data_IF_912253559743
#
_entry.id   IF_912253559743
#
_cell.length_a   1.000
_cell.length_b   1.000
_cell.length_c   1.000
_cell.angle_alpha   90.00
_cell.angle_beta   90.00
_cell.angle_gamma   90.00
#
_symmetry.space_group_name_H-M   'P 1'
#
loop_
_entity.id
_entity.type
_entity.pdbx_description
1 polymer ?
#
# COMPACT_ATOMS: atom_id res chain seq x y z
N UNK A 1 -8.15 3.48 19.84
CA UNK A 1 -8.53 4.52 21.27
C UNK A 1 -10.11 5.22 21.18
N UNK A 2 -11.14 5.52 22.08
CA UNK A 2 -12.36 6.29 21.64
C UNK A 2 -11.45 7.87 22.19
N UNK A 3 -11.29 8.57 20.68
CA UNK A 3 -11.36 9.75 21.05
C UNK A 3 -12.86 9.95 20.83
N UNK A 4 -13.21 11.37 21.70
CA UNK A 4 -14.45 12.39 21.95
C UNK A 4 -14.56 12.77 20.53
N UNK A 5 -15.56 12.47 20.03
CA UNK A 5 -15.97 12.67 18.47
C UNK A 5 -16.27 14.75 18.42
N UNK A 6 -16.13 14.94 19.52
CA UNK A 6 -16.40 16.45 20.09
C UNK A 6 -14.85 17.23 19.24
N UNK A 7 -13.79 16.61 19.53
CA UNK A 7 -12.74 17.23 19.41
C UNK A 7 -12.46 16.87 18.00
N UNK A 8 -13.08 16.14 17.19
CA UNK A 8 -12.56 16.08 15.47
C UNK A 8 -13.57 16.52 14.90
N UNK A 9 -14.95 16.67 15.36
CA UNK A 9 -15.95 17.59 14.88
C UNK A 9 -15.25 18.87 13.88
N UNK A 10 -14.68 19.63 14.54
CA UNK A 10 -14.13 20.93 14.16
C UNK A 10 -13.09 20.77 12.63
N UNK A 11 -12.17 19.56 13.07
CA UNK A 11 -11.38 19.06 11.85
C UNK A 11 -12.23 18.49 10.64
N UNK A 12 -12.75 18.29 11.01
CA UNK A 12 -14.10 17.51 9.82
C UNK A 12 -15.04 18.50 9.28
N UNK A 13 -15.39 19.44 9.55
CA UNK A 13 -15.86 20.32 9.44
C UNK A 13 -14.87 21.50 8.81
N UNK A 14 -13.84 21.69 8.60
CA UNK A 14 -12.75 22.54 7.54
C UNK A 14 -12.37 21.79 6.73
N UNK A 15 -12.27 19.94 7.08
CA UNK A 15 -11.79 19.31 5.75
C UNK A 15 -13.19 19.16 4.61
N UNK A 16 -14.59 19.26 4.89
CA UNK A 16 -15.70 19.76 4.80
C UNK A 16 -16.04 20.64 3.82
N UNK A 17 -15.37 21.89 4.23
CA UNK A 17 -15.16 23.25 3.81
C UNK A 17 -13.90 22.89 2.70
N UNK A 18 -13.14 22.87 2.83
CA UNK A 18 -11.96 22.21 1.71
C UNK A 18 -12.55 21.45 0.47
N UNK A 19 -13.23 20.38 1.02
CA UNK A 19 -13.67 19.15 0.05
C UNK A 19 -15.03 19.88 -0.70
N UNK A 20 -15.92 20.58 -0.14
CA UNK A 20 -16.63 21.27 -0.80
C UNK A 20 -16.68 23.11 -1.95
N UNK A 21 -15.05 23.06 -1.35
CA UNK A 21 -14.38 24.37 -2.15
C UNK A 21 -15.62 25.92 -1.59
N UNK A 22 -16.25 25.21 -0.38
CA UNK A 22 -17.25 26.58 0.17
C UNK A 22 -18.58 26.24 -0.52
N UNK A 23 -18.88 25.28 -1.60
CA UNK A 23 -20.19 25.85 -2.47
C UNK A 23 -21.06 24.85 -2.35
N UNK A 24 -21.33 24.45 -0.80
CA UNK A 24 -22.26 23.78 -0.67
C UNK A 24 -22.24 23.84 1.08
N UNK A 25 -23.23 24.26 1.45
CA UNK A 25 -23.66 24.14 3.34
C UNK A 25 -24.06 23.01 3.95
N UNK A 26 -24.36 22.09 3.06
CA UNK A 26 -25.02 20.67 3.72
C UNK A 26 -23.64 19.51 2.95
N UNK A 27 -23.29 18.66 3.52
CA UNK A 27 -23.23 17.50 2.80
C UNK A 27 -23.42 16.47 3.45
N UNK A 28 -23.67 14.94 2.57
CA UNK A 28 -24.47 13.90 2.71
C UNK A 28 -23.73 13.10 4.11
N UNK A 29 -24.50 12.53 5.24
CA UNK A 29 -23.61 11.83 6.41
C UNK A 29 -22.67 10.85 5.71
N UNK A 30 -23.04 10.29 4.57
CA UNK A 30 -21.17 9.19 3.90
C UNK A 30 -19.87 10.71 3.94
N UNK A 31 -20.54 11.28 3.83
CA UNK A 31 -19.14 12.36 2.99
C UNK A 31 -18.36 12.58 4.21
N UNK A 32 -19.42 12.92 5.59
CA UNK A 32 -18.96 13.35 6.91
C UNK A 32 -18.34 12.15 7.52
N UNK A 33 -18.53 11.13 6.78
CA UNK A 33 -18.47 9.96 7.78
C UNK A 33 -16.79 9.59 7.41
N UNK A 34 -16.96 9.84 5.99
CA UNK A 34 -15.85 9.68 5.57
C UNK A 34 -14.69 10.02 5.47
N UNK A 35 -14.82 11.72 5.73
CA UNK A 35 -13.98 12.40 6.32
C UNK A 35 -13.35 12.50 7.35
N UNK A 36 -14.55 11.91 8.49
CA UNK A 36 -13.98 11.41 10.17
C UNK A 36 -13.08 10.40 9.74
N UNK A 37 -13.17 9.23 8.84
CA UNK A 37 -12.22 8.26 8.71
C UNK A 37 -10.49 8.60 8.12
N UNK A 38 -10.84 9.71 7.84
CA UNK A 38 -9.87 10.16 6.76
C UNK A 38 -8.99 11.18 8.10
N UNK A 39 -9.56 11.65 9.22
CA UNK A 39 -8.97 12.50 10.43
C UNK A 39 -8.20 11.29 11.00
N UNK A 40 -9.17 10.03 11.25
CA UNK A 40 -8.79 9.14 12.06
C UNK A 40 -7.83 8.44 11.74
N UNK A 41 -7.50 8.11 10.10
CA UNK A 41 -6.76 7.77 9.75
C UNK A 41 -5.00 8.02 10.19
N UNK A 42 -4.97 9.53 9.93
CA UNK A 42 -3.90 10.40 10.21
C UNK A 42 -3.70 10.65 11.53
N UNK A 43 -4.15 10.33 11.94
CA UNK A 43 -4.53 10.40 13.71
C UNK A 43 -3.42 9.30 14.04
N UNK A 44 -4.18 7.94 13.44
CA UNK A 44 -3.42 6.34 14.01
C UNK A 44 -2.06 6.96 13.20
N UNK A 45 -1.70 6.93 12.39
CA UNK A 45 -0.33 7.67 12.19
C UNK A 45 0.73 8.59 12.97
N UNK A 46 0.39 9.16 13.17
CA UNK A 46 0.83 10.35 14.33
C UNK A 46 1.01 9.65 15.59
N UNK A 47 0.24 8.48 16.14
CA UNK A 47 0.02 7.93 17.14
C UNK A 47 1.57 6.43 16.78
N UNK A 48 1.14 5.70 15.93
CA UNK A 48 2.14 4.96 15.20
C UNK A 48 3.79 5.12 15.32
N UNK A 49 3.53 6.57 14.48
CA UNK A 49 5.04 7.73 14.44
C UNK A 49 6.31 7.45 16.04
N UNK A 50 4.49 7.92 17.16
CA UNK A 50 4.87 8.34 18.14
C UNK A 50 5.34 6.59 19.37
N UNK A 51 4.55 5.80 18.80
CA UNK A 51 4.95 4.45 19.67
C UNK A 51 6.05 3.98 19.37
N UNK A 52 6.78 4.01 18.10
CA UNK A 52 8.30 3.78 17.57
C UNK A 52 8.92 4.38 18.38
N UNK A 53 8.59 5.76 19.09
CA UNK A 53 9.78 6.76 19.20
C UNK A 53 9.25 7.18 21.00
N UNK A 54 9.22 6.00 21.88
CA UNK A 54 8.95 6.32 23.27
C UNK A 54 8.82 7.75 23.80
N UNK A 55 7.23 8.23 23.62
CA UNK A 55 7.13 9.07 24.38
C UNK A 55 5.83 9.16 24.51
N UNK A 56 5.09 8.49 25.76
CA UNK A 56 3.38 8.59 26.00
C UNK A 56 3.34 9.84 26.89
N UNK A 57 2.84 10.99 25.27
CA UNK A 57 2.47 12.09 25.56
C UNK A 57 1.37 11.66 26.31
N UNK A 58 0.55 12.40 27.47
CA UNK A 58 -0.18 12.71 27.61
C UNK A 58 -1.18 13.73 27.00
N UNK A 59 -2.77 13.59 26.66
CA UNK A 59 -3.50 14.54 26.11
C UNK A 59 -2.71 15.53 24.89
N UNK A 60 -2.27 15.23 23.67
CA UNK A 60 -2.10 15.48 22.93
C UNK A 60 -3.49 16.40 22.22
N UNK A 61 -3.64 17.64 22.04
CA UNK A 61 -4.55 18.10 20.93
C UNK A 61 -4.82 17.26 19.79
N UNK A 62 -5.82 16.97 19.71
CA UNK A 62 -6.48 16.02 18.68
C UNK A 62 -6.03 16.49 16.94
N UNK A 63 -6.16 17.97 16.93
CA UNK A 63 -5.60 18.93 15.83
C UNK A 63 -4.15 18.48 15.15
N UNK A 64 -3.28 18.38 16.63
CA UNK A 64 -2.24 18.36 16.62
C UNK A 64 -1.45 16.93 15.75
N UNK A 65 -2.13 15.96 17.06
CA UNK A 65 -1.81 14.43 16.22
C UNK A 65 -2.75 14.44 14.63
N UNK A 66 -3.49 15.31 13.90
CA UNK A 66 -4.32 15.33 12.86
C UNK A 66 -2.93 15.75 12.03
N UNK A 67 -2.49 16.75 12.35
CA UNK A 67 -1.71 17.64 11.79
C UNK A 67 -0.38 16.60 10.97
N UNK A 68 0.38 16.08 12.30
CA UNK A 68 1.47 15.57 12.34
C UNK A 68 1.27 14.21 11.40
N UNK A 69 0.13 13.36 11.84
CA UNK A 69 -0.09 12.39 11.23
C UNK A 69 -0.73 12.50 9.52
N UNK A 70 -1.35 13.54 9.21
CA UNK A 70 -1.08 13.92 7.60
C UNK A 70 -0.26 14.30 6.95
N UNK A 71 1.30 15.13 8.06
CA UNK A 71 2.65 15.02 7.49
C UNK A 71 3.25 13.75 7.21
N UNK A 72 3.11 12.87 8.29
CA UNK A 72 3.78 10.98 8.23
C UNK A 72 3.19 10.67 6.68
N UNK A 73 1.61 10.58 6.58
CA UNK A 73 0.85 10.04 5.57
C UNK A 73 1.65 10.82 4.00
N UNK A 74 1.96 12.24 4.12
CA UNK A 74 2.86 12.25 2.29
C UNK A 74 3.85 12.19 2.54
N UNK A 75 4.25 12.20 3.65
CA UNK A 75 5.92 11.50 3.78
C UNK A 75 6.20 10.03 3.74
N UNK A 76 5.04 8.97 3.67
CA UNK A 76 4.82 7.68 3.14
C UNK A 76 4.71 7.68 2.14
N UNK A 77 3.99 8.98 1.51
CA UNK A 77 3.75 8.58 -0.14
C UNK A 77 5.40 8.96 -0.73
N UNK A 78 5.82 9.77 -0.39
CA UNK A 78 7.00 10.34 -0.98
C UNK A 78 8.17 9.32 -0.99
N UNK A 79 8.31 8.03 0.25
CA UNK A 79 9.17 7.22 0.46
C UNK A 79 8.57 5.74 -0.47
N UNK A 80 7.24 5.80 -0.34
CA UNK A 80 6.59 4.62 -1.47
C UNK A 80 6.56 5.25 -2.96
N UNK A 81 6.85 6.36 -3.54
CA UNK A 81 7.53 6.54 -4.69
C UNK A 81 8.77 6.37 -5.02
N UNK A 82 9.71 6.54 -3.80
CA UNK A 82 10.97 6.13 -4.10
C UNK A 82 11.04 4.83 -4.29
N UNK A 83 10.49 4.17 -3.54
CA UNK A 83 10.79 2.43 -3.45
C UNK A 83 10.13 2.31 -4.24
N UNK A 84 9.17 2.72 -5.27
CA UNK A 84 8.66 2.54 -6.63
C UNK A 84 9.69 2.02 -7.92
N UNK A 85 10.19 3.65 -7.58
CA UNK A 85 12.02 4.00 -8.84
C UNK A 85 12.46 3.24 -8.84
N UNK A 86 13.24 2.58 -7.47
CA UNK A 86 13.66 1.23 -7.11
C UNK A 86 13.16 0.08 -7.82
N UNK A 87 12.10 -0.05 -7.45
CA UNK A 87 11.50 -1.78 -8.52
C UNK A 87 10.97 -1.24 -9.68
N UNK A 88 10.47 0.08 -10.83
CA UNK A 88 10.43 -0.23 -11.67
C UNK A 88 12.06 -0.32 -12.42
N UNK A 89 13.35 0.47 -11.37
CA UNK A 89 14.45 0.48 -12.21
C UNK A 89 15.22 -0.99 -13.01
N UNK A 90 14.73 -2.08 -12.36
CA UNK A 90 15.21 -3.42 -11.96
C UNK A 90 13.89 -4.21 -12.45
N UNK A 91 12.87 -4.10 -13.34
CA UNK A 91 11.73 -4.95 -12.61
C UNK A 91 11.59 -5.43 -14.16
N UNK A 92 11.14 -7.03 -14.21
CA UNK A 92 10.95 -7.76 -15.04
C UNK A 92 9.81 -8.50 -14.60
N UNK A 93 8.46 -8.41 -15.58
CA UNK A 93 7.58 -9.26 -15.43
C UNK A 93 7.57 -10.71 -15.20
N UNK A 94 8.78 -11.00 -16.20
CA UNK A 94 8.65 -12.53 -16.34
C UNK A 94 7.85 -13.13 -17.51
N UNK A 95 7.02 -12.28 -17.98
CA UNK A 95 6.28 -12.38 -18.43
C UNK A 95 4.50 -12.89 -18.23
N UNK A 96 4.77 -12.58 -16.69
CA UNK A 96 3.44 -12.91 -16.23
C UNK A 96 2.74 -11.29 -16.23
N UNK A 97 1.41 -11.30 -16.93
CA UNK A 97 0.45 -10.22 -17.14
C UNK A 97 0.12 -9.37 -16.07
N UNK A 98 -0.56 -10.20 -14.56
CA UNK A 98 -1.03 -9.26 -13.63
C UNK A 98 -0.18 -8.85 -12.79
N UNK A 99 1.20 -9.37 -12.49
CA UNK A 99 2.02 -8.36 -12.57
C UNK A 99 2.72 -7.48 -13.23
N UNK A 100 2.73 -7.73 -14.64
CA UNK A 100 2.92 -6.44 -15.34
C UNK A 100 1.49 -4.96 -14.95
N UNK A 101 0.77 -5.29 -15.40
CA UNK A 101 -0.17 -4.48 -14.92
C UNK A 101 -0.50 -4.09 -13.97
N UNK A 102 -0.06 -4.83 -12.95
CA UNK A 102 -0.14 -4.31 -11.14
C UNK A 102 0.96 -3.37 -10.93
N UNK A 103 2.09 -3.43 -11.56
CA UNK A 103 3.62 -2.78 -11.64
C UNK A 103 3.58 -1.48 -12.59
N UNK A 104 3.62 -1.87 -13.83
CA UNK A 104 2.95 -0.57 -14.40
C UNK A 104 1.63 0.40 -14.91
N UNK A 105 0.56 0.06 -14.12
CA UNK A 105 -0.44 0.73 -14.15
C UNK A 105 -1.10 1.18 -13.19
N UNK A 106 -1.85 -0.23 -11.84
CA UNK A 106 -2.19 -0.08 -11.00
C UNK A 106 -1.44 0.77 -9.85
N UNK A 107 -0.47 0.44 -9.34
CA UNK A 107 0.72 1.12 -8.56
C UNK A 107 0.85 2.61 -9.56
N UNK A 108 1.17 3.21 -10.08
CA UNK A 108 0.97 4.47 -10.79
C UNK A 108 -0.53 4.96 -10.88
N UNK A 109 -1.31 4.40 -10.72
CA UNK A 109 -2.87 4.88 -11.02
C UNK A 109 -3.18 5.09 -9.39
N UNK A 110 -2.45 4.36 -8.37
CA UNK A 110 -2.81 4.66 -7.42
C UNK A 110 -1.85 6.03 -6.75
N UNK A 111 -1.06 6.10 -7.32
CA UNK A 111 0.18 7.76 -6.87
C UNK A 111 -0.97 8.92 -7.70
N UNK A 112 -1.33 8.40 -8.46
CA UNK A 112 -2.22 9.50 -9.36
C UNK A 112 -3.64 10.08 -8.59
N UNK A 113 -4.06 8.96 -8.06
CA UNK A 113 -5.61 9.32 -7.94
C UNK A 113 -5.81 9.44 -6.37
N UNK A 114 -4.57 8.92 -5.46
CA UNK A 114 -4.55 9.24 -3.86
C UNK A 114 -5.02 10.61 -3.56
N UNK A 115 -5.60 10.90 -2.71
CA UNK A 115 -5.81 11.68 -2.03
C UNK A 115 -5.14 11.72 -0.31
N UNK A 116 -3.93 12.16 0.06
CA UNK A 116 -3.59 12.13 1.46
C UNK A 116 -4.58 12.89 2.59
N UNK A 117 -4.92 13.99 1.61
CA UNK A 117 -6.14 14.90 2.96
C UNK A 117 -7.26 14.52 2.90
N UNK A 118 -7.97 14.15 1.95
CA UNK A 118 -9.71 13.23 1.88
C UNK A 118 -9.85 11.97 1.78
N UNK A 119 -8.95 10.94 1.53
CA UNK A 119 -9.10 9.53 1.51
C UNK A 119 -7.56 9.03 1.94
N UNK A 120 -6.86 9.43 2.73
CA UNK A 120 -5.53 8.69 3.72
C UNK A 120 -6.09 7.58 3.52
N UNK A 121 -7.42 6.84 4.32
CA UNK A 121 -7.97 5.62 4.35
C UNK A 121 -8.16 4.24 3.13
N UNK A 122 -8.41 5.20 1.87
CA UNK A 122 -8.86 4.40 0.87
C UNK A 122 -7.51 3.39 0.22
N UNK A 123 -7.25 2.13 -0.18
CA UNK A 123 -6.79 1.75 -0.93
C UNK A 123 -7.54 1.37 -2.54
N UNK A 124 -7.47 2.81 -3.47
CA UNK A 124 -7.90 2.13 -4.47
C UNK A 124 -7.67 1.19 -5.55
N UNK A 125 -6.67 0.40 -5.41
CA UNK A 125 -6.65 -0.28 -6.63
C UNK A 125 -6.96 -1.54 -5.77
N UNK A 126 -7.18 -2.77 -6.25
CA UNK A 126 -7.35 -4.13 -5.82
C UNK A 126 -6.13 -4.99 -5.43
N UNK A 127 -5.06 -5.11 -5.56
CA UNK A 127 -3.83 -5.57 -5.49
C UNK A 127 -4.12 -7.17 -6.37
N UNK A 128 -4.64 -6.96 -7.15
CA UNK A 128 -4.89 -8.32 -8.18
C UNK A 128 -3.82 -9.15 -8.02
N UNK A 129 -2.33 -9.21 -7.80
CA UNK A 129 -1.33 -9.79 -8.12
C UNK A 129 -1.05 -10.74 -6.47
N UNK A 130 -1.09 -11.52 -6.34
CA UNK A 130 -0.80 -11.65 -4.89
C UNK A 130 0.56 -11.95 -4.60
N UNK A 131 0.62 -11.57 -2.86
CA UNK A 131 1.99 -11.50 -2.46
C UNK A 131 2.22 -12.75 -1.79
N UNK A 132 4.02 -13.61 -1.40
CA UNK A 132 4.09 -14.74 -1.04
C UNK A 132 3.38 -14.78 0.49
N UNK A 133 3.07 -12.94 1.24
CA UNK A 133 2.74 -13.25 2.44
C UNK A 133 1.62 -12.06 2.60
N UNK A 134 0.51 -12.57 2.74
CA UNK A 134 -0.58 -11.74 2.55
C UNK A 134 -0.67 -10.05 3.31
N UNK A 135 -1.54 -9.07 2.91
CA UNK A 135 -1.36 -8.04 3.60
C UNK A 135 -2.61 -7.73 4.45
N UNK A 136 -1.95 -7.53 5.77
CA UNK A 136 -3.38 -7.58 6.47
C UNK A 136 -3.35 -6.42 7.43
N UNK A 137 -4.33 -5.85 7.73
CA UNK A 137 -4.45 -4.89 8.75
C UNK A 137 -4.13 -3.47 7.63
N UNK A 138 -3.65 -3.28 7.38
CA UNK A 138 -3.52 -2.15 5.84
C UNK A 138 -4.15 -1.46 5.62
N UNK A 139 -4.56 -0.21 4.99
CA UNK A 139 -4.82 0.41 4.03
C UNK A 139 -4.22 1.65 3.49
N UNK A 140 -4.85 2.31 2.76
CA UNK A 140 -4.36 3.27 2.14
C UNK A 140 -2.54 3.27 1.71
N UNK A 141 -1.88 4.55 2.16
CA UNK A 141 -0.34 4.37 1.45
C UNK A 141 0.62 3.61 2.43
N UNK A 142 -0.29 2.85 3.64
CA UNK A 142 0.83 1.81 4.28
C UNK A 142 0.74 0.26 3.42
N UNK A 143 -0.80 -0.32 2.88
CA UNK A 143 -1.03 -1.25 2.41
C UNK A 143 0.07 -0.90 0.64
N UNK A 144 -0.24 0.23 0.55
CA UNK A 144 0.61 -0.05 -0.63
C UNK A 144 1.88 -0.19 -0.50
N UNK A 145 2.79 0.69 0.30
CA UNK A 145 4.54 0.86 0.49
C UNK A 145 4.62 -0.64 1.08
N UNK A 146 3.80 -1.47 1.84
CA UNK A 146 4.34 -3.11 2.21
C UNK A 146 4.23 -3.72 0.74
N UNK A 147 3.06 -3.31 -0.09
CA UNK A 147 3.13 -4.23 -1.44
C UNK A 147 4.03 -3.90 -2.57
N UNK A 148 4.65 -2.91 -2.63
CA UNK A 148 5.79 -2.55 -3.23
C UNK A 148 7.46 -3.18 -2.60
N UNK A 149 7.27 -3.48 -1.39
CA UNK A 149 8.13 -3.97 -0.38
C UNK A 149 8.02 -5.53 -0.86
N UNK A 150 6.87 -6.02 -1.41
CA UNK A 150 6.79 -7.17 -0.90
C UNK A 150 7.29 -7.51 -2.75
N UNK A 151 6.54 -6.75 -3.27
CA UNK A 151 7.05 -6.75 -4.74
C UNK A 151 8.73 -7.12 -5.06
N UNK A 152 9.24 -5.68 -4.38
CA UNK A 152 10.46 -5.72 -4.77
C UNK A 152 11.57 -6.61 -4.06
N UNK A 153 11.33 -7.77 -2.99
CA UNK A 153 11.90 -9.20 -2.61
C UNK A 153 11.38 -10.12 -3.15
N UNK A 154 10.52 -10.21 -3.62
CA UNK A 154 10.10 -11.35 -5.07
C UNK A 154 10.81 -10.93 -6.24
N UNK A 155 11.38 -9.81 -6.66
CA UNK A 155 11.94 -9.25 -7.89
C UNK A 155 13.71 -10.01 -7.50
N UNK A 156 14.07 -9.23 -6.32
CA UNK A 156 15.53 -9.33 -5.74
C UNK A 156 15.62 -11.41 -5.39
N UNK A 157 14.56 -11.86 -5.03
CA UNK A 157 14.90 -13.35 -5.09
C UNK A 157 15.03 -14.09 -6.85
N UNK A 158 13.95 -13.72 -7.70
CA UNK A 158 13.92 -14.14 -8.76
C UNK A 158 14.93 -13.58 -9.92
N UNK A 159 15.63 -12.16 -9.44
CA UNK A 159 16.73 -11.84 -10.55
C UNK A 159 17.98 -12.70 -9.89
N UNK A 160 18.36 -13.73 -9.06
CA UNK A 160 19.20 -14.91 -8.81
C UNK A 160 19.61 -15.44 -9.70
N UNK A 161 18.72 -15.61 -10.24
CA UNK A 161 18.34 -17.03 -11.34
C UNK A 161 18.99 -16.60 -12.77
N UNK A 162 19.56 -17.54 -13.25
CA UNK A 162 20.01 -17.31 -15.25
C UNK A 162 18.61 -16.97 -15.72
N UNK A 163 19.29 -16.04 -16.81
CA UNK A 163 17.90 -15.10 -17.91
C UNK A 163 17.25 -16.49 -18.49
N UNK A 164 15.77 -16.41 -18.31
CA UNK A 164 14.98 -17.56 -19.08
C UNK A 164 14.82 -18.56 -18.06
N UNK A 165 15.42 -18.78 -16.87
CA UNK A 165 15.38 -19.87 -16.25
C UNK A 165 13.48 -19.56 -15.42
N UNK A 166 13.43 -18.60 -14.56
CA UNK A 166 12.16 -18.16 -14.02
C UNK A 166 11.13 -18.65 -14.94
N UNK A 167 10.66 -17.89 -16.33
CA UNK A 167 9.84 -18.12 -17.56
C UNK A 167 9.76 -19.82 -17.51
N UNK A 168 11.22 -20.42 -18.13
CA UNK A 168 11.27 -22.11 -18.02
C UNK A 168 10.52 -22.02 -17.04
N UNK A 169 10.91 -22.69 -15.48
CA UNK A 169 9.99 -23.09 -13.89
C UNK A 169 8.69 -22.64 -14.10
N UNK A 170 7.91 -21.33 -14.55
CA UNK A 170 6.71 -21.11 -14.65
C UNK A 170 5.93 -21.79 -16.02
N UNK A 171 6.13 -21.85 -17.07
CA UNK A 171 6.10 -22.56 -18.16
C UNK A 171 5.68 -24.00 -17.95
N UNK A 172 7.24 -24.58 -17.62
CA UNK A 172 6.57 -26.03 -16.94
C UNK A 172 5.69 -26.41 -15.79
N UNK A 173 5.24 -25.65 -15.05
CA UNK A 173 4.65 -25.80 -13.99
C UNK A 173 3.37 -25.32 -14.43
N UNK A 174 2.58 -24.40 -15.35
CA UNK A 174 1.40 -24.27 -16.01
C UNK A 174 1.67 -23.44 -17.47
N UNK A 175 1.02 -24.09 -18.62
CA UNK A 175 1.15 -23.54 -19.63
C UNK A 175 0.79 -22.14 -19.61
N UNK A 176 -0.58 -22.20 -19.08
CA UNK A 176 -1.10 -20.39 -19.06
C UNK A 176 -0.54 -19.38 -18.18
N UNK A 177 0.17 -20.21 -17.82
CA UNK A 177 0.74 -18.93 -16.49
C UNK A 177 1.24 -17.19 -16.69
N UNK A 178 1.34 -17.14 -17.73
CA UNK A 178 1.11 -15.49 -18.57
C UNK A 178 0.07 -15.19 -17.61
N UNK A 179 -1.01 -15.54 -18.01
CA UNK A 179 -2.68 -15.14 -17.23
C UNK A 179 -3.03 -15.78 -16.02
N UNK A 180 -2.10 -15.98 -14.82
CA UNK A 180 -2.71 -16.68 -13.98
C UNK A 180 -2.24 -15.67 -12.49
N UNK A 181 -3.01 -15.47 -10.98
CA UNK A 181 -3.02 -15.13 -10.77
C UNK A 181 -2.26 -15.68 -9.15
N UNK A 182 -1.07 -15.79 -9.42
CA UNK A 182 0.03 -16.44 -8.05
C UNK A 182 0.54 -16.11 -8.06
N UNK A 183 1.83 -16.06 -6.98
CA UNK A 183 2.79 -15.45 -6.73
C UNK A 183 4.04 -16.63 -7.25
N UNK A 184 4.70 -15.59 -8.43
CA UNK A 184 6.28 -16.09 -9.09
C UNK A 184 6.77 -17.22 -8.70
N UNK A 185 7.42 -16.41 -7.04
CA UNK A 185 8.29 -16.91 -6.41
C UNK A 185 8.08 -17.78 -5.79
N UNK A 186 6.80 -17.97 -5.45
CA UNK A 186 6.54 -19.60 -4.53
C UNK A 186 6.65 -20.65 -5.39
N UNK A 187 6.38 -20.44 -6.74
CA UNK A 187 6.06 -21.39 -7.95
C UNK A 187 7.73 -22.00 -8.01
N UNK A 188 8.24 -21.26 -8.61
CA UNK A 188 10.28 -21.07 -8.35
C UNK A 188 10.81 -21.18 -7.12
N UNK A 189 10.65 -21.42 -6.11
CA UNK A 189 10.74 -21.57 -4.47
C UNK A 189 10.80 -23.65 -4.68
N UNK A 190 9.34 -23.68 -4.75
CA UNK A 190 9.14 -24.82 -4.58
C UNK A 190 9.45 -26.13 -5.89
N UNK A 191 9.58 -25.71 -7.08
CA UNK A 191 10.19 -26.19 -8.20
C UNK A 191 11.86 -26.11 -8.09
N UNK A 192 12.43 -25.58 -6.96
CA UNK A 192 14.22 -25.15 -6.96
C UNK A 192 14.30 -26.40 -5.59
N UNK A 193 13.30 -26.68 -5.08
CA UNK A 193 13.46 -27.37 -3.38
C UNK A 193 13.48 -29.11 -4.22
N UNK A 194 12.59 -29.12 -5.12
CA UNK A 194 12.13 -30.53 -5.55
C UNK A 194 13.41 -31.03 -6.55
N UNK A 195 14.39 -30.36 -6.65
CA UNK A 195 15.36 -29.85 -7.97
C UNK A 195 16.47 -30.54 -7.18
N UNK A 196 16.36 -30.18 -5.70
CA UNK A 196 17.64 -30.27 -4.79
C UNK A 196 17.35 -31.66 -3.89
N UNK A 197 16.07 -32.39 -3.68
CA UNK A 197 15.72 -33.40 -3.19
C UNK A 197 15.87 -34.86 -3.89
N UNK A 198 16.47 -34.40 -5.44
CA UNK A 198 16.92 -35.51 -6.25
C UNK A 198 17.79 -36.36 -6.57
N UNK A 199 19.07 -35.19 -5.85
CA UNK A 199 20.93 -35.30 -5.40
C UNK A 199 21.00 -36.28 -3.98
N UNK A 200 20.25 -36.73 -3.29
CA UNK A 200 19.88 -37.41 -2.13
C UNK A 200 20.24 -39.17 -2.49
#
# INVERSE_FOLDING_TARGET
MNYDPEELIPIVAELTDLYTKGESTSVTYEAAQHLMEAVLYCIHEAESMNANGLATCQQTDARILYEAGFQEVVDKVERAKEKYKVLISSFSSYGNRNLNDTVLKAIPGFFKLYSPRFSPQETIITMDYPTAVPIEGKTGIDAIEEYIDKIQAEQHFLAKFAPGYVEQVLSAYTADYKDQFFNLSEIVFEMSDSLEGDKK
#
